data_IF_490583264430
#
_entry.id   IF_490583264430
#
_cell.length_a   1.000
_cell.length_b   1.000
_cell.length_c   1.000
_cell.angle_alpha   90.00
_cell.angle_beta   90.00
_cell.angle_gamma   90.00
#
_symmetry.space_group_name_H-M   'P 1'
#
loop_
_entity.id
_entity.type
_entity.pdbx_description
1 polymer ?
#
# COMPACT_ATOMS: atom_id res chain seq x y z
N UNK A 1 -3.88 -12.86 -4.62
CA UNK A 1 -4.14 -12.20 -3.23
C UNK A 1 -2.42 -12.25 -3.02
N UNK A 2 -2.51 -10.60 -2.46
CA UNK A 2 -1.42 -9.83 -2.32
C UNK A 2 0.16 -10.28 -1.91
N UNK A 3 1.18 -10.21 -2.07
CA UNK A 3 2.86 -11.12 -1.17
C UNK A 3 2.26 -12.53 -1.75
N UNK A 4 1.46 -13.29 -2.33
CA UNK A 4 1.57 -14.77 -2.38
C UNK A 4 2.11 -15.09 -3.38
N UNK A 5 2.68 -14.38 -4.54
CA UNK A 5 3.67 -15.08 -5.18
C UNK A 5 4.78 -13.91 -6.04
N UNK A 6 6.04 -15.13 -6.46
CA UNK A 6 6.89 -14.15 -6.85
C UNK A 6 7.32 -12.81 -7.07
N UNK A 7 8.21 -11.44 -6.49
CA UNK A 7 7.39 -10.34 -7.11
C UNK A 7 6.42 -9.49 -6.96
N UNK A 8 5.69 -10.06 -6.02
CA UNK A 8 4.51 -9.63 -5.23
C UNK A 8 4.35 -9.08 -4.10
N UNK A 9 4.21 -8.02 -3.60
CA UNK A 9 3.87 -7.63 -2.10
C UNK A 9 2.85 -7.07 -1.64
N UNK A 10 2.62 -7.06 -0.28
CA UNK A 10 0.70 -7.48 0.39
C UNK A 10 1.32 -6.79 1.65
N UNK A 11 0.49 -5.82 2.03
CA UNK A 11 0.08 -5.45 3.74
C UNK A 11 -1.71 -5.63 3.88
N UNK A 12 -1.91 -6.58 4.41
CA UNK A 12 -3.07 -6.95 4.83
C UNK A 12 -3.93 -6.06 6.10
N UNK A 13 -5.24 -6.52 6.13
CA UNK A 13 -6.19 -5.99 7.06
C UNK A 13 -6.30 -6.64 8.46
N UNK A 14 -6.48 -7.74 8.27
CA UNK A 14 -7.30 -8.80 9.20
C UNK A 14 -6.06 -9.27 10.09
N UNK A 15 -5.16 -9.09 10.17
CA UNK A 15 -3.47 -8.89 10.69
C UNK A 15 -2.88 -7.48 10.74
N UNK A 16 -2.43 -6.95 10.20
CA UNK A 16 -1.89 -5.91 10.08
C UNK A 16 -0.21 -6.33 9.32
N UNK A 17 -0.20 -7.52 8.70
CA UNK A 17 1.15 -7.80 8.63
C UNK A 17 1.63 -7.33 7.45
N UNK A 18 2.90 -7.54 6.63
CA UNK A 18 3.56 -8.06 5.27
C UNK A 18 3.91 -8.87 5.17
N UNK A 19 3.73 -9.46 3.43
CA UNK A 19 3.69 -10.62 2.63
C UNK A 19 4.39 -10.53 1.60
N UNK A 20 5.64 -11.11 0.93
CA UNK A 20 6.58 -10.97 -0.20
C UNK A 20 6.85 -12.26 -0.80
N UNK A 21 6.01 -13.75 -0.45
CA UNK A 21 6.02 -14.51 -1.31
C UNK A 21 7.13 -15.31 -0.31
N UNK A 22 8.34 -14.74 -0.29
CA UNK A 22 9.82 -15.43 0.90
C UNK A 22 9.12 -15.38 2.23
N UNK A 23 8.50 -14.30 2.56
CA UNK A 23 8.30 -14.00 4.61
C UNK A 23 6.71 -14.09 4.18
N UNK A 24 6.21 -14.45 5.14
CA UNK A 24 4.55 -14.88 5.34
C UNK A 24 4.59 -14.17 6.55
N UNK A 25 3.60 -13.43 7.02
CA UNK A 25 3.30 -13.06 8.28
C UNK A 25 4.68 -11.98 9.20
N UNK A 26 4.81 -10.83 8.31
CA UNK A 26 5.81 -9.86 8.96
C UNK A 26 5.27 -8.97 9.47
N UNK A 27 5.43 -9.06 11.05
CA UNK A 27 4.31 -7.66 11.66
C UNK A 27 5.13 -6.59 11.43
N UNK A 28 4.04 -5.63 10.55
CA UNK A 28 4.18 -4.75 10.10
C UNK A 28 3.88 -2.87 10.49
N UNK A 29 1.90 -3.26 10.64
CA UNK A 29 1.57 -1.70 10.71
C UNK A 29 -0.40 -2.31 11.80
N UNK A 30 -0.51 -1.30 11.86
CA UNK A 30 -1.84 -1.16 12.25
C UNK A 30 -2.99 -2.24 11.78
N UNK A 31 -3.98 -3.13 11.64
CA UNK A 31 -4.95 -3.65 11.28
C UNK A 31 -6.05 -2.70 11.14
N UNK A 32 -6.66 -2.18 9.85
CA UNK A 32 -7.63 -1.22 8.79
C UNK A 32 -9.20 -1.99 8.62
N UNK A 33 -9.81 -0.91 8.75
CA UNK A 33 -11.02 -0.94 8.09
C UNK A 33 -11.89 0.15 7.72
N UNK A 34 -13.43 0.03 7.56
CA UNK A 34 -14.34 0.56 7.11
C UNK A 34 -13.74 2.15 7.77
N UNK A 35 -13.76 3.23 6.47
CA UNK A 35 -14.04 4.22 6.88
C UNK A 35 -12.25 4.62 6.87
N UNK A 36 -11.43 4.00 7.30
CA UNK A 36 -9.88 3.79 7.03
C UNK A 36 -9.48 4.84 5.65
N UNK A 37 -8.07 5.46 5.36
CA UNK A 37 -7.80 5.99 4.41
C UNK A 37 -6.48 5.20 4.15
N UNK A 38 -5.78 4.27 3.66
CA UNK A 38 -4.79 3.61 3.38
C UNK A 38 -4.13 3.98 2.10
N UNK A 39 -2.86 4.29 2.42
CA UNK A 39 -2.24 4.51 0.86
C UNK A 39 -0.42 3.53 1.02
N UNK A 40 0.29 3.62 -0.69
CA UNK A 40 1.42 3.49 -0.57
C UNK A 40 2.02 4.75 -1.33
N UNK A 41 3.20 4.49 -0.99
CA UNK A 41 4.17 5.51 -1.45
C UNK A 41 5.74 4.67 -1.89
N UNK A 42 5.77 5.09 -3.10
CA UNK A 42 6.82 4.42 -4.21
C UNK A 42 7.85 5.43 -4.06
N UNK A 43 8.96 4.87 -3.59
CA UNK A 43 10.37 6.08 -3.82
C UNK A 43 11.59 5.35 -4.71
N UNK A 44 10.87 5.72 -6.57
CA UNK A 44 12.53 5.09 -7.06
C UNK A 44 13.56 5.32 -7.15
N UNK A 45 14.37 6.60 -6.02
CA UNK A 45 15.32 7.23 -6.00
C UNK A 45 15.82 6.59 -4.99
N UNK A 46 15.37 6.60 -3.86
CA UNK A 46 15.78 5.60 -2.46
C UNK A 46 15.74 3.85 -2.94
N UNK A 47 15.09 3.44 -3.77
CA UNK A 47 14.63 1.86 -4.05
C UNK A 47 13.71 1.57 -2.79
N UNK A 48 12.99 2.59 -2.46
CA UNK A 48 11.98 2.31 -0.98
C UNK A 48 10.67 2.38 -1.21
N UNK A 49 9.60 1.56 -0.32
CA UNK A 49 8.53 1.60 -0.23
C UNK A 49 7.74 1.46 1.45
N UNK A 50 6.95 2.54 1.67
CA UNK A 50 6.48 2.61 2.75
C UNK A 50 4.50 2.63 2.44
N UNK A 51 3.93 2.36 3.66
CA UNK A 51 2.28 2.36 3.65
C UNK A 51 2.45 3.33 4.53
N UNK A 52 1.04 4.28 4.30
CA UNK A 52 0.24 5.03 5.45
C UNK A 52 -1.09 4.53 5.72
N UNK A 53 -1.72 4.98 7.40
CA UNK A 53 -2.88 4.65 7.43
C UNK A 53 -3.26 6.15 7.92
N UNK A 54 -4.19 6.79 7.65
CA UNK A 54 -4.73 8.02 7.79
C UNK A 54 -4.13 8.97 7.59
N UNK A 55 -3.14 8.94 6.96
CA UNK A 55 -2.05 10.31 6.19
C UNK A 55 -0.75 10.25 7.64
N UNK A 56 -0.83 8.77 8.38
CA UNK A 56 0.13 8.57 9.37
C UNK A 56 1.20 7.86 8.57
N UNK A 57 2.76 8.03 8.45
CA UNK A 57 3.60 7.25 8.12
C UNK A 57 3.73 5.70 8.73
N UNK A 58 3.83 4.87 7.98
CA UNK A 58 4.05 3.35 9.20
C UNK A 58 5.63 2.42 9.19
N UNK A 59 6.40 3.25 8.47
CA UNK A 59 7.69 3.11 8.37
C UNK A 59 8.01 1.75 6.84
N UNK A 60 9.68 2.32 6.48
CA UNK A 60 10.18 1.45 5.53
C UNK A 60 9.62 0.16 5.04
N UNK A 61 8.99 -0.53 4.49
CA UNK A 61 9.13 -2.02 4.69
C UNK A 61 9.36 -3.10 3.85
N UNK A 62 9.55 -1.93 2.31
CA UNK A 62 10.65 -2.87 1.58
C UNK A 62 11.66 -1.77 0.74
N UNK A 63 12.83 -2.38 0.58
CA UNK A 63 14.32 -1.92 0.16
C UNK A 63 14.58 -2.46 -1.28
N UNK A 64 15.50 -1.77 -1.91
CA UNK A 64 15.54 -2.31 -3.19
C UNK A 64 14.46 -2.94 -4.44
N UNK A 65 14.05 -1.67 -4.46
CA UNK A 65 12.44 -1.61 -4.92
C UNK A 65 12.72 -1.69 -6.46
N UNK A 66 12.13 -2.66 -6.95
CA UNK A 66 11.97 -2.95 -8.71
C UNK A 66 11.56 -1.78 -9.50
N UNK A 67 12.36 -1.47 -10.65
CA UNK A 67 11.20 -0.68 -11.82
C UNK A 67 10.30 -1.22 -12.32
N UNK A 68 8.97 -0.82 -12.82
CA UNK A 68 8.06 -0.89 -13.60
C UNK A 68 6.70 -1.64 -12.66
N UNK A 69 6.49 -1.53 -11.70
CA UNK A 69 5.57 -1.86 -10.64
C UNK A 69 4.16 -0.97 -10.94
N UNK A 70 3.27 -1.71 -10.34
CA UNK A 70 1.84 -1.35 -11.01
C UNK A 70 0.93 -1.14 -9.62
N UNK A 71 0.03 -0.34 -9.61
CA UNK A 71 -1.26 -0.52 -8.91
C UNK A 71 -1.89 -1.19 -8.35
N UNK A 72 -2.33 -1.48 -7.41
CA UNK A 72 -2.39 -2.77 -6.89
C UNK A 72 -3.52 -3.21 -6.06
N UNK A 73 -4.72 -3.95 -6.04
CA UNK A 73 -5.82 -4.20 -5.02
C UNK A 73 -6.78 -5.59 -5.13
N UNK A 74 -6.16 -6.88 -4.39
CA UNK A 74 -6.41 -7.66 -3.97
C UNK A 74 -7.76 -7.97 -3.05
N UNK A 75 -8.83 -8.66 -2.97
CA UNK A 75 -10.11 -8.91 -2.17
C UNK A 75 -10.20 -10.71 -1.70
N UNK A 76 -10.89 -10.57 -0.66
CA UNK A 76 -11.74 -11.66 -0.12
C UNK A 76 -12.91 -11.76 0.82
N UNK A 77 -13.76 -11.49 -0.33
CA UNK A 77 -15.20 -11.43 0.42
C UNK A 77 -15.59 -10.34 -0.82
N UNK A 78 -17.25 -10.31 -0.40
CA UNK A 78 -17.88 -8.45 -0.59
C UNK A 78 -16.96 -7.94 -0.06
N UNK A 79 -16.98 -6.56 -0.82
CA UNK A 79 -16.85 -5.11 0.22
C UNK A 79 -17.00 -4.50 -0.94
N UNK A 80 -16.57 -2.62 -0.96
CA UNK A 80 -15.88 -1.65 -1.79
C UNK A 80 -14.85 -0.51 -1.70
N UNK A 81 -14.08 -0.47 -2.40
CA UNK A 81 -13.21 0.82 -2.65
C UNK A 81 -13.54 1.70 -3.21
N UNK A 82 -13.00 2.93 -2.62
CA UNK A 82 -12.48 4.04 -4.01
C UNK A 82 -11.11 4.20 -4.05
N UNK A 83 -10.97 4.68 -4.91
CA UNK A 83 -9.38 4.66 -5.27
C UNK A 83 -9.22 5.91 -5.51
N UNK A 84 -7.97 6.76 -5.20
CA UNK A 84 -7.44 8.38 -5.66
C UNK A 84 -6.05 7.92 -6.29
N UNK A 85 -5.96 8.08 -7.50
CA UNK A 85 -4.31 8.20 -8.25
C UNK A 85 -4.13 9.83 -9.04
N UNK A 86 -4.12 10.53 -7.30
CA UNK A 86 -4.02 11.82 -7.99
C UNK A 86 -5.57 12.95 -8.22
N UNK A 87 -6.34 12.34 -8.34
CA UNK A 87 -8.09 13.39 -8.48
C UNK A 87 -8.29 13.99 -7.57
N UNK A 88 -7.82 14.21 -6.67
CA UNK A 88 -8.02 14.66 -5.08
C UNK A 88 -6.58 14.31 -4.42
N UNK A 89 -6.93 15.64 -3.74
CA UNK A 89 -6.09 15.32 -2.51
C UNK A 89 -5.65 14.40 -1.57
N UNK A 90 -4.12 14.13 -1.86
CA UNK A 90 -3.94 12.92 -0.47
C UNK A 90 -3.94 13.20 0.67
N UNK A 91 -4.63 12.32 1.40
CA UNK A 91 -4.26 12.25 2.99
C UNK A 91 -3.03 12.38 3.98
N UNK A 92 -2.01 11.98 3.12
CA UNK A 92 -0.58 12.46 3.90
C UNK A 92 -0.06 13.23 2.82
N UNK A 93 0.59 14.15 3.55
CA UNK A 93 1.27 15.40 3.42
C UNK A 93 2.34 15.00 3.44
N UNK A 94 3.25 14.76 3.34
CA UNK A 94 4.48 14.12 3.44
C UNK A 94 5.54 14.75 2.41
N UNK A 95 6.68 14.75 2.39
CA UNK A 95 7.65 16.11 1.64
C UNK A 95 7.72 15.57 -0.11
N UNK A 96 6.96 14.33 -0.35
CA UNK A 96 7.01 13.75 -1.22
C UNK A 96 6.73 14.86 -2.48
N UNK A 97 6.27 15.66 -2.32
CA UNK A 97 5.35 17.06 -2.73
C UNK A 97 6.59 17.63 -3.84
N UNK A 98 8.12 17.64 -3.02
CA UNK A 98 9.33 19.03 -3.66
C UNK A 98 10.11 18.06 -4.59
N UNK A 99 10.14 16.91 -4.75
CA UNK A 99 11.07 15.78 -5.54
C UNK A 99 10.31 15.48 -6.99
N UNK A 100 10.63 15.33 -8.01
CA UNK A 100 9.99 15.70 -9.28
C UNK A 100 9.91 14.05 -10.25
N UNK A 101 10.69 13.30 -9.58
CA UNK A 101 10.86 11.67 -9.99
C UNK A 101 10.22 11.00 -8.34
N UNK A 102 9.70 11.28 -7.80
CA UNK A 102 8.45 10.52 -6.90
C UNK A 102 7.29 10.22 -7.53
N UNK A 103 7.15 8.66 -7.89
CA UNK A 103 5.56 8.23 -8.62
C UNK A 103 4.76 7.61 -7.32
N UNK A 104 3.95 8.61 -6.77
CA UNK A 104 2.99 7.91 -5.52
C UNK A 104 2.09 7.52 -6.27
N UNK A 105 1.60 6.15 -5.84
CA UNK A 105 0.55 4.86 -6.25
C UNK A 105 -0.78 5.21 -5.20
N UNK A 106 -1.44 5.48 -5.34
CA UNK A 106 -2.30 5.44 -4.72
C UNK A 106 -2.67 5.34 -3.05
N UNK A 107 -4.39 5.96 -2.73
CA UNK A 107 -4.67 5.71 -1.84
C UNK A 107 -6.43 5.27 -2.33
N UNK A 108 -6.50 4.34 -1.02
CA UNK A 108 -7.83 3.40 -1.03
C UNK A 108 -8.31 3.99 -0.12
N UNK A 109 -10.13 4.38 -0.01
CA UNK A 109 -11.18 4.41 0.93
C UNK A 109 -12.05 3.62 1.19
N UNK A 110 -12.21 2.69 2.02
CA UNK A 110 -12.96 1.57 2.19
C UNK A 110 -14.16 1.37 3.01
N UNK A 111 -14.96 0.03 2.71
CA UNK A 111 -16.19 -0.07 3.24
C UNK A 111 -16.29 -2.09 3.13
N UNK A 112 -15.93 -2.56 4.41
CA UNK A 112 -16.41 -3.81 4.36
C UNK A 112 -15.85 -5.13 4.01
N UNK A 113 -14.78 -5.76 4.47
CA UNK A 113 -14.09 -6.49 3.80
C UNK A 113 -13.17 -6.91 2.79
N UNK A 114 -11.77 -5.79 2.91
CA UNK A 114 -10.79 -6.24 1.86
C UNK A 114 -9.40 -5.43 2.37
N UNK A 115 -8.14 -6.32 1.94
CA UNK A 115 -6.75 -5.98 1.79
C UNK A 115 -5.61 -5.62 1.20
N UNK A 116 -5.14 -4.09 1.27
CA UNK A 116 -4.52 -3.69 0.35
C UNK A 116 -3.05 -2.92 1.06
N UNK A 117 -1.77 -3.12 0.58
CA UNK A 117 -1.64 -3.21 -1.29
C UNK A 117 0.05 -3.67 -1.08
N UNK A 118 0.13 -3.72 -2.48
CA UNK A 118 0.71 -3.41 -3.84
C UNK A 118 0.75 -4.87 -4.42
N UNK A 119 -0.35 -5.88 -4.40
CA UNK A 119 -0.93 -6.25 -5.48
C UNK A 119 -2.33 -6.71 -5.57
N UNK A 120 -3.00 -6.56 -6.90
CA UNK A 120 -3.79 -7.43 -7.57
C UNK A 120 -3.54 -8.80 -7.78
N UNK A 121 -4.25 -9.49 -7.47
CA UNK A 121 -5.31 -10.25 -6.87
C UNK A 121 -5.76 -10.35 -5.95
#
# INVERSE_FOLDING_TARGET
MPGCEPDSWGYHSDDGDFFNCAIINEPYGPKFTTGDTIGCCLNFINKTAFFTKNGVNLGIVLRDLKDNLYPCIGFRGGGSIETNFGHKKFKYAGMFYLAPNIYISTYVVYDANAKFMISID
#
